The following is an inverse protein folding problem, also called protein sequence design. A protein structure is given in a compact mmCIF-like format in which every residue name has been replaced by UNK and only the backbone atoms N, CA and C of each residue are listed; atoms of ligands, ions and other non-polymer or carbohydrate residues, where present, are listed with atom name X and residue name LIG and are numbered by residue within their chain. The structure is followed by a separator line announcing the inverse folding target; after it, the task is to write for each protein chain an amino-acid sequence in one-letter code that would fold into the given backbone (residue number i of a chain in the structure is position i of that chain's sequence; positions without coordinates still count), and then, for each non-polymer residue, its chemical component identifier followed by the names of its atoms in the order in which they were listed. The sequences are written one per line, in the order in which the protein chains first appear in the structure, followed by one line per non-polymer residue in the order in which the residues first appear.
data_IF_933395294212
#
_entry.id   IF_933395294212
#
_cell.length_a   1.000
_cell.length_b   1.000
_cell.length_c   1.000
_cell.angle_alpha   90.00
_cell.angle_beta   90.00
_cell.angle_gamma   90.00
#
_symmetry.space_group_name_H-M   'P 1'
#
loop_
_entity.id
_entity.type
_entity.pdbx_description
1 polymer ?
#
# COMPACT_ATOMS: atom_id res chain seq x y z
N UNK A 1 -12.92 -12.18 -4.08
CA UNK A 1 -12.55 -12.51 -4.93
C UNK A 1 -13.04 -13.35 -6.40
N UNK A 2 -13.90 -13.28 -7.63
CA UNK A 2 -14.44 -14.65 -8.37
C UNK A 2 -13.68 -15.87 -8.35
N UNK A 3 -12.63 -16.05 -8.33
CA UNK A 3 -11.68 -16.91 -8.61
C UNK A 3 -11.38 -16.67 -10.31
N UNK A 4 -11.45 -16.08 -11.12
CA UNK A 4 -11.17 -16.00 -12.26
C UNK A 4 -9.53 -16.20 -12.97
N UNK A 5 -8.63 -16.06 -11.62
CA UNK A 5 -6.96 -16.25 -12.16
C UNK A 5 -6.41 -15.54 -11.28
N UNK A 6 -5.53 -15.10 -12.14
CA UNK A 6 -4.17 -14.29 -11.33
C UNK A 6 -4.56 -13.25 -11.51
N UNK A 7 -3.74 -12.11 -10.51
CA UNK A 7 -3.57 -10.87 -10.59
C UNK A 7 -2.19 -10.34 -9.83
N UNK A 8 -1.80 -9.05 -10.30
CA UNK A 8 -1.03 -8.24 -9.59
C UNK A 8 -1.61 -6.82 -8.84
N UNK A 9 -2.11 -7.21 -7.70
CA UNK A 9 -2.83 -6.06 -6.64
C UNK A 9 -1.88 -5.80 -5.52
N UNK A 10 -2.18 -4.62 -5.68
CA UNK A 10 -1.43 -3.65 -4.46
C UNK A 10 -1.85 -4.44 -3.07
N UNK A 11 -1.14 -4.16 -1.99
CA UNK A 11 -1.33 -4.98 -0.37
C UNK A 11 -2.66 -4.57 0.21
N UNK A 12 -2.84 -3.08 0.01
CA UNK A 12 -3.63 -2.35 0.59
C UNK A 12 -4.71 -3.09 -0.10
N UNK A 13 -4.89 -3.26 -1.30
CA UNK A 13 -6.64 -3.87 -1.44
C UNK A 13 -6.96 -5.15 -1.06
N UNK A 14 -5.64 -5.91 -0.73
CA UNK A 14 -6.02 -7.48 -0.77
C UNK A 14 -5.75 -8.12 0.91
N UNK A 15 -5.28 -7.20 1.49
CA UNK A 15 -4.13 -8.28 2.81
C UNK A 15 -5.08 -8.98 3.68
N UNK A 16 -6.37 -8.24 3.59
CA UNK A 16 -7.46 -8.96 4.49
C UNK A 16 -8.04 -10.15 3.83
N UNK A 17 -8.19 -10.13 2.72
CA UNK A 17 -8.11 -11.85 1.76
C UNK A 17 -7.05 -12.30 2.02
N UNK A 18 -5.56 -12.29 2.42
CA UNK A 18 -4.83 -12.84 2.01
C UNK A 18 -4.43 -13.74 3.39
N UNK A 19 -5.08 -12.40 4.53
CA UNK A 19 -4.60 -12.96 5.86
C UNK A 19 -5.78 -13.72 6.28
N UNK A 20 -6.72 -13.88 5.68
CA UNK A 20 -8.35 -15.03 5.50
C UNK A 20 -7.57 -16.35 5.06
N UNK A 21 -6.99 -16.10 4.05
CA UNK A 21 -6.80 -17.33 2.88
C UNK A 21 -7.00 -17.56 2.06
N UNK A 22 -8.30 -16.32 1.72
CA UNK A 22 -9.72 -16.34 0.82
C UNK A 22 -8.12 -15.83 -0.90
N UNK A 23 -7.22 -15.20 -0.31
CA UNK A 23 -6.06 -15.10 -1.72
C UNK A 23 -4.69 -15.81 -1.13
N UNK A 24 -4.10 -16.39 -2.35
CA UNK A 24 -2.94 -17.08 -2.27
C UNK A 24 -1.65 -16.06 -2.61
N UNK A 25 -0.31 -15.76 -2.20
CA UNK A 25 0.54 -15.60 -3.33
C UNK A 25 1.10 -16.00 -3.80
N UNK A 26 1.51 -16.17 -5.19
CA UNK A 26 2.28 -16.90 -6.16
C UNK A 26 3.37 -16.57 -6.71
N UNK A 27 4.28 -17.57 -7.02
CA UNK A 27 5.19 -16.40 -7.93
C UNK A 27 6.15 -15.45 -6.98
N UNK A 28 6.60 -16.42 -5.90
CA UNK A 28 7.45 -14.97 -4.85
C UNK A 28 8.78 -15.16 -5.20
N UNK A 29 9.47 -15.53 -6.48
CA UNK A 29 10.47 -15.60 -6.49
C UNK A 29 10.78 -14.34 -8.30
N UNK A 30 9.38 -13.45 -8.29
CA UNK A 30 8.81 -12.71 -9.00
C UNK A 30 8.71 -11.59 -8.45
N UNK A 31 8.88 -10.11 -8.60
CA UNK A 31 8.74 -9.11 -8.42
C UNK A 31 8.65 -8.06 -9.41
N UNK A 32 7.71 -6.95 -9.46
CA UNK A 32 7.84 -5.54 -9.97
C UNK A 32 8.49 -4.30 -9.39
N UNK A 33 8.73 -3.99 -9.92
CA UNK A 33 9.56 -2.05 -8.67
C UNK A 33 8.26 -1.79 -8.20
N UNK A 34 8.37 -1.44 -6.70
CA UNK A 34 7.67 -1.22 -6.44
C UNK A 34 7.01 0.54 -6.09
N UNK A 35 5.68 0.68 -6.64
CA UNK A 35 5.06 1.74 -6.04
C UNK A 35 4.86 2.18 -5.16
N UNK A 36 5.33 3.53 -5.22
CA UNK A 36 5.01 4.86 -4.22
C UNK A 36 3.65 5.10 -4.12
N UNK A 37 3.46 5.53 -2.62
CA UNK A 37 1.76 6.04 -2.46
C UNK A 37 2.46 7.46 -2.22
N UNK A 38 1.83 8.36 -3.02
CA UNK A 38 1.80 10.27 -2.96
C UNK A 38 0.40 11.04 -1.83
N UNK A 39 1.10 11.81 -1.48
CA UNK A 39 0.04 13.03 -1.01
C UNK A 39 0.45 13.92 -1.80
N UNK A 40 -0.56 14.60 -2.94
CA UNK A 40 -0.37 15.31 -3.80
C UNK A 40 -0.71 16.85 -3.32
N UNK A 41 -0.12 18.09 -3.57
CA UNK A 41 -0.79 19.04 -3.22
C UNK A 41 -0.43 20.18 -4.00
N UNK A 42 -1.60 21.09 -4.36
CA UNK A 42 -1.56 22.21 -5.15
C UNK A 42 -0.14 22.90 -5.04
N UNK A 43 0.57 23.11 -6.21
CA UNK A 43 1.85 24.01 -5.85
C UNK A 43 1.57 25.57 -5.30
N UNK A 44 2.59 25.92 -5.15
CA UNK A 44 2.14 27.58 -4.33
C UNK A 44 3.14 27.85 -3.04
N UNK A 45 1.86 29.00 -2.47
CA UNK A 45 2.25 29.62 -1.11
C UNK A 45 1.73 28.10 0.22
N UNK A 46 3.11 28.45 1.35
CA UNK A 46 3.42 27.23 2.34
C UNK A 46 1.97 26.68 2.48
N UNK A 47 2.08 25.26 2.90
CA UNK A 47 0.41 24.90 3.08
C UNK A 47 0.32 25.16 4.66
N UNK A 48 -1.38 25.09 4.60
CA UNK A 48 -1.90 25.64 6.04
C UNK A 48 -1.54 24.74 7.24
N UNK A 49 -1.42 25.27 7.85
CA UNK A 49 -0.82 23.80 9.66
C UNK A 49 -1.89 23.22 9.51
N UNK A 50 -2.91 23.49 9.24
CA UNK A 50 -4.31 22.09 9.20
C UNK A 50 -3.78 20.79 8.03
N UNK A 51 -3.45 21.00 7.02
CA UNK A 51 -2.67 20.37 5.96
C UNK A 51 -1.45 19.77 6.19
N UNK A 52 -0.85 20.24 6.58
CA UNK A 52 0.31 19.61 7.38
C UNK A 52 -0.07 18.84 8.15
N UNK A 53 -0.99 18.77 9.48
CA UNK A 53 -1.04 18.35 10.27
C UNK A 53 -1.63 16.78 9.58
N UNK A 54 -2.43 16.74 9.00
CA UNK A 54 -3.15 15.72 7.84
C UNK A 54 -2.12 15.13 7.32
N UNK A 55 -0.79 15.37 6.56
CA UNK A 55 0.07 15.25 5.73
C UNK A 55 0.92 13.72 6.98
N UNK A 56 0.99 14.38 7.82
CA UNK A 56 1.68 13.68 9.08
C UNK A 56 0.83 12.83 9.56
N UNK A 57 -0.33 13.12 9.70
CA UNK A 57 -1.20 12.11 10.25
C UNK A 57 -1.15 10.69 9.29
N UNK A 58 -1.43 10.84 8.56
CA UNK A 58 -1.77 10.21 7.02
C UNK A 58 -0.54 9.21 6.85
N UNK A 59 0.70 9.99 6.71
CA UNK A 59 2.26 9.20 6.92
C UNK A 59 2.29 8.27 7.82
N UNK A 60 2.03 8.66 8.97
CA UNK A 60 2.02 7.89 10.49
C UNK A 60 1.53 6.70 9.96
N UNK A 61 0.12 7.33 9.83
CA UNK A 61 -1.00 5.86 10.20
C UNK A 61 -0.96 4.95 9.01
N UNK A 62 -0.73 5.15 7.94
CA UNK A 62 -0.32 4.56 6.81
C UNK A 62 0.82 3.61 6.52
N UNK A 63 2.30 3.75 7.13
CA UNK A 63 2.96 3.44 7.74
C UNK A 63 2.79 2.11 8.47
N UNK A 64 1.59 2.48 9.39
CA UNK A 64 1.48 1.42 10.74
C UNK A 64 0.40 0.43 10.71
N UNK A 65 -0.08 0.80 9.12
CA UNK A 65 -0.64 -0.63 8.43
C UNK A 65 -0.28 -2.05 7.85
N UNK A 66 -1.08 -3.02 8.52
CA UNK A 66 -0.59 -4.43 8.63
C UNK A 66 -0.04 -4.48 6.84
N UNK A 67 -1.08 -4.05 5.99
CA UNK A 67 -0.34 -4.27 4.64
C UNK A 67 0.75 -3.22 4.28
N UNK A 68 1.15 -2.61 5.54
CA UNK A 68 3.27 -1.96 5.21
C UNK A 68 4.15 -2.55 5.82
N UNK A 69 3.60 -3.65 6.97
CA UNK A 69 5.07 -4.28 7.24
C UNK A 69 5.26 -5.67 6.44
N UNK A 70 4.54 -6.38 5.53
CA UNK A 70 4.79 -6.99 4.58
C UNK A 70 6.08 -7.14 4.22
N UNK A 71 7.12 -7.91 4.82
CA UNK A 71 8.34 -8.16 4.24
C UNK A 71 8.22 -7.90 2.71
N UNK A 72 8.40 -7.33 1.82
CA UNK A 72 8.37 -7.57 0.11
C UNK A 72 9.74 -8.17 -0.46
N UNK A 73 9.57 -9.64 -0.56
CA UNK A 73 10.59 -10.64 -1.67
C UNK A 73 12.17 -9.92 -1.88
N UNK A 74 12.85 -10.40 -0.58
CA UNK A 74 14.35 -9.76 -1.41
C UNK A 74 14.32 -10.48 -2.47
N UNK A 75 15.53 -9.83 -3.18
CA UNK A 75 16.39 -10.59 -3.91
C UNK A 75 17.36 -8.97 -4.01
#
# INVERSE_FOLDING_TARGET
MAGLGLALQPDFLCWKDLESGALQTVMEDWSVEPLALHLVTPPGRGKPARVRALIDYLADKLAREPWAQRPRGTL
#
